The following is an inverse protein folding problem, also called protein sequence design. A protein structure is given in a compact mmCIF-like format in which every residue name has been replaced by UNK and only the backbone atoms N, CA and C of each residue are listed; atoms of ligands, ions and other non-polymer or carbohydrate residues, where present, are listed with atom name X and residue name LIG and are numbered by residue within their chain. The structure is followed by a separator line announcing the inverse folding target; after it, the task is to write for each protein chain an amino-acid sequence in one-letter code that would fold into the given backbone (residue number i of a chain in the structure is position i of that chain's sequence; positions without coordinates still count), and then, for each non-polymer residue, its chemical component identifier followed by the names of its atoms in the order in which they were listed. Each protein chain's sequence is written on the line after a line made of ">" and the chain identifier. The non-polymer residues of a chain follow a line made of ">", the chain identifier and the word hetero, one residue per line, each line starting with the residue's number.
data_IF_840100742055
#
_entry.id   IF_840100742055
#
_cell.length_a   1.000
_cell.length_b   1.000
_cell.length_c   1.000
_cell.angle_alpha   90.00
_cell.angle_beta   90.00
_cell.angle_gamma   90.00
#
_symmetry.space_group_name_H-M   'P 1'
#
loop_
_entity.id
_entity.type
_entity.pdbx_description
1 polymer ?
#
# COMPACT_ATOMS: atom_id res chain seq x y z
N UNK A 1 -28.29 5.12 2.71
CA UNK A 1 -28.59 6.79 2.62
C UNK A 1 -30.17 7.39 3.15
N UNK A 2 -30.26 8.30 3.47
CA UNK A 2 -31.77 8.73 3.47
C UNK A 2 -31.59 9.87 3.84
N UNK A 3 -31.66 11.10 3.06
CA UNK A 3 -31.99 12.30 3.00
C UNK A 3 -30.37 12.85 2.99
N UNK A 4 -29.60 12.35 1.99
CA UNK A 4 -27.94 12.47 2.24
C UNK A 4 -27.02 12.34 3.51
N UNK A 5 -27.89 11.43 4.68
CA UNK A 5 -26.87 11.11 5.54
C UNK A 5 -27.50 9.43 5.41
N UNK A 6 -25.93 8.88 5.77
CA UNK A 6 -25.57 7.61 6.14
C UNK A 6 -26.35 6.73 7.14
N UNK A 7 -26.99 6.27 6.81
CA UNK A 7 -27.86 5.67 8.08
C UNK A 7 -26.79 4.44 8.82
N UNK A 8 -26.42 3.59 7.99
CA UNK A 8 -26.08 2.26 8.97
C UNK A 8 -24.93 1.66 7.47
N UNK A 9 -23.87 0.87 8.02
CA UNK A 9 -23.29 -0.05 6.91
C UNK A 9 -23.65 -1.79 7.55
N UNK A 10 -24.41 -2.30 6.40
CA UNK A 10 -25.27 -3.35 6.40
C UNK A 10 -24.33 -4.49 6.35
N UNK A 11 -24.09 -5.52 6.92
CA UNK A 11 -23.43 -6.91 6.66
C UNK A 11 -24.54 -8.03 6.06
N UNK A 12 -23.73 -9.03 5.41
CA UNK A 12 -24.46 -9.91 4.56
C UNK A 12 -26.30 -10.34 5.50
N UNK A 13 -26.73 -10.36 4.83
CA UNK A 13 -28.00 -10.84 5.94
C UNK A 13 -29.43 -10.15 5.21
N UNK A 14 -30.69 -10.33 5.83
CA UNK A 14 -31.65 -9.68 5.08
C UNK A 14 -32.22 -8.41 6.58
N UNK A 15 -32.47 -7.61 5.88
CA UNK A 15 -32.71 -5.89 6.36
C UNK A 15 -33.57 -5.75 6.28
N UNK A 16 -34.49 -5.03 6.70
CA UNK A 16 -35.59 -4.39 6.57
C UNK A 16 -35.53 -3.07 7.09
N UNK A 17 -35.20 -1.52 5.89
CA UNK A 17 -35.45 -0.59 5.85
C UNK A 17 -36.41 0.22 5.30
N UNK A 18 -36.32 1.28 5.60
CA UNK A 18 -38.00 2.18 5.75
C UNK A 18 -37.63 2.92 4.26
N UNK A 19 -38.27 3.06 3.62
CA UNK A 19 -37.83 3.26 2.01
C UNK A 19 -39.11 4.91 2.35
N UNK A 20 -39.18 5.70 2.80
CA UNK A 20 -40.43 6.62 3.22
C UNK A 20 -39.72 7.56 1.90
N UNK A 21 -40.64 8.07 1.10
CA UNK A 21 -40.95 8.69 -0.05
C UNK A 21 -40.03 8.39 -0.86
N UNK A 22 -39.16 7.22 -1.15
CA UNK A 22 -38.40 7.06 -2.41
C UNK A 22 -37.02 7.67 -2.29
N UNK A 23 -36.72 7.92 -0.81
CA UNK A 23 -35.63 9.01 -0.28
C UNK A 23 -34.51 7.97 0.06
N UNK A 24 -34.59 6.33 0.08
CA UNK A 24 -33.44 5.50 -0.01
C UNK A 24 -32.46 5.28 -0.82
N UNK A 25 -31.25 5.69 -0.68
CA UNK A 25 -29.96 5.24 -1.71
C UNK A 25 -29.75 3.89 -1.07
N UNK A 26 -29.12 2.86 -1.76
CA UNK A 26 -28.25 1.69 -1.04
C UNK A 26 -27.05 1.27 -2.39
N UNK A 27 -25.69 1.56 -1.82
CA UNK A 27 -24.81 1.09 -2.61
C UNK A 27 -24.61 -0.27 -1.95
N UNK A 28 -23.91 -0.94 -3.38
CA UNK A 28 -23.87 -2.38 -2.52
C UNK A 28 -22.39 -2.79 -2.93
N UNK A 29 -21.77 -3.22 -2.27
CA UNK A 29 -19.76 -3.36 -2.52
C UNK A 29 -19.55 -4.56 -2.44
N UNK A 30 -19.03 -5.25 -3.59
CA UNK A 30 -18.34 -7.07 -3.95
C UNK A 30 -17.29 -6.86 -3.01
N UNK A 31 -17.19 -7.58 -2.22
CA UNK A 31 -16.12 -7.89 -1.15
C UNK A 31 -15.01 -8.71 -1.76
N UNK A 32 -15.13 -8.91 -3.28
CA UNK A 32 -14.13 -9.70 -4.14
C UNK A 32 -12.73 -8.63 -4.39
N UNK A 33 -13.65 -7.17 -4.54
CA UNK A 33 -13.01 -5.91 -4.49
C UNK A 33 -12.93 -5.23 -3.10
N UNK A 34 -11.84 -5.19 -2.29
CA UNK A 34 -11.77 -5.17 -0.66
C UNK A 34 -11.62 -3.73 -0.77
N UNK A 35 -11.20 -2.86 -1.48
CA UNK A 35 -11.12 -1.54 -1.54
C UNK A 35 -12.73 -0.97 -1.24
N UNK A 36 -12.78 0.00 -0.32
CA UNK A 36 -14.44 0.70 0.21
C UNK A 36 -13.63 1.76 -0.97
N UNK A 37 -14.70 2.14 -1.84
CA UNK A 37 -14.27 3.12 -2.76
C UNK A 37 -15.81 4.22 -3.13
N UNK A 38 -16.04 4.84 -2.13
CA UNK A 38 -17.70 5.59 -2.06
C UNK A 38 -17.64 7.07 -2.19
N UNK A 39 -18.03 7.34 -2.49
CA UNK A 39 -18.35 9.24 -2.60
C UNK A 39 -18.93 9.96 -1.12
N UNK A 40 -19.29 8.79 -0.67
CA UNK A 40 -19.82 9.37 1.38
C UNK A 40 -18.81 8.33 2.17
N UNK A 41 -17.05 8.46 1.65
CA UNK A 41 -16.13 7.45 2.75
C UNK A 41 -16.40 8.72 3.60
N UNK A 42 -15.49 10.14 3.23
CA UNK A 42 -15.87 11.23 3.96
C UNK A 42 -16.44 11.13 5.47
N UNK A 43 -18.23 11.77 4.41
CA UNK A 43 -18.87 11.74 5.70
C UNK A 43 -19.30 10.29 6.57
N UNK A 44 -19.01 8.89 5.93
CA UNK A 44 -19.08 8.13 6.83
C UNK A 44 -18.45 8.05 8.41
N UNK A 45 -16.54 8.43 7.80
CA UNK A 45 -16.00 8.66 8.90
C UNK A 45 -15.76 9.64 9.65
N UNK A 46 -16.56 10.98 8.96
CA UNK A 46 -16.73 11.81 10.28
C UNK A 46 -17.99 11.83 10.76
N UNK A 47 -18.83 11.01 10.59
CA UNK A 47 -20.40 11.42 11.05
C UNK A 47 -20.85 10.22 11.94
N UNK A 48 -19.89 8.84 11.31
CA UNK A 48 -20.32 7.69 11.88
C UNK A 48 -18.80 6.75 11.86
N UNK A 49 -18.19 7.00 13.13
CA UNK A 49 -17.06 6.98 13.43
C UNK A 49 -16.86 5.30 13.95
N UNK A 50 -17.85 5.36 14.66
CA UNK A 50 -17.81 3.56 15.20
C UNK A 50 -18.28 2.51 14.37
N UNK A 51 -19.07 3.39 13.20
CA UNK A 51 -19.57 2.18 11.98
C UNK A 51 -18.23 2.09 11.37
N UNK A 52 -17.44 2.96 10.70
CA UNK A 52 -16.36 2.67 9.99
C UNK A 52 -15.31 1.87 10.99
N UNK A 53 -14.65 2.50 12.50
CA UNK A 53 -13.90 1.49 12.79
C UNK A 53 -14.17 -0.21 13.21
N UNK A 54 -15.38 -0.73 13.24
CA UNK A 54 -16.17 -1.85 13.08
C UNK A 54 -16.09 -2.79 11.54
N UNK A 55 -16.14 -1.79 10.58
CA UNK A 55 -16.26 -2.28 9.17
C UNK A 55 -14.98 -2.01 8.28
N UNK A 56 -13.79 -1.49 8.86
CA UNK A 56 -12.70 -1.17 7.59
C UNK A 56 -11.68 -0.96 8.34
N UNK A 57 -10.67 -1.31 7.97
CA UNK A 57 -9.40 -1.19 8.06
C UNK A 57 -8.69 -0.14 7.11
N UNK A 58 -8.11 0.83 8.31
CA UNK A 58 -7.79 1.76 7.37
C UNK A 58 -6.21 1.90 7.33
N UNK A 59 -5.57 2.00 6.31
CA UNK A 59 -4.11 2.00 6.09
C UNK A 59 -3.92 3.76 5.51
N UNK A 60 -3.13 4.44 6.68
CA UNK A 60 -2.32 5.79 6.31
C UNK A 60 -0.97 5.63 5.93
N UNK A 61 -0.67 6.19 5.21
CA UNK A 61 1.37 6.07 4.99
C UNK A 61 1.53 7.81 5.02
N UNK A 62 2.57 7.79 5.78
CA UNK A 62 3.26 8.98 5.65
C UNK A 62 4.09 10.08 4.83
N UNK A 63 4.75 10.85 4.57
CA UNK A 63 5.70 11.21 3.52
C UNK A 63 6.92 10.21 3.55
N UNK A 64 6.93 9.60 4.10
CA UNK A 64 8.52 9.01 4.28
C UNK A 64 8.00 7.46 4.53
N UNK A 65 7.00 7.11 4.27
CA UNK A 65 6.72 6.17 4.78
C UNK A 65 6.05 4.99 3.42
N UNK A 66 6.10 4.05 3.28
CA UNK A 66 5.52 2.95 2.26
C UNK A 66 4.90 2.01 3.62
N UNK A 67 3.78 1.33 2.86
CA UNK A 67 2.97 0.59 3.72
C UNK A 67 2.51 -0.57 2.65
N UNK A 68 3.41 -2.14 2.95
CA UNK A 68 2.70 -3.23 2.42
C UNK A 68 1.66 -3.63 3.49
N UNK A 69 0.35 -4.13 2.24
CA UNK A 69 -0.68 -4.89 2.60
C UNK A 69 -0.78 -5.78 2.41
N UNK A 70 -0.81 -7.14 3.22
CA UNK A 70 -1.37 -8.70 2.89
C UNK A 70 -2.71 -8.86 3.10
N UNK A 71 -3.54 -9.66 2.62
CA UNK A 71 -4.18 -10.40 2.92
C UNK A 71 -4.49 -11.83 3.05
N UNK A 72 -4.65 -12.43 3.45
CA UNK A 72 -4.21 -13.87 4.12
C UNK A 72 -3.34 -14.84 4.37
N UNK A 73 -2.12 -13.19 4.57
CA UNK A 73 -1.08 -13.63 4.04
C UNK A 73 0.21 -14.02 2.73
N UNK A 74 -1.08 -13.42 1.63
CA UNK A 74 -0.29 -13.02 0.52
C UNK A 74 -0.47 -10.98 0.07
N UNK A 75 0.43 -10.65 -0.74
CA UNK A 75 0.80 -9.25 -0.97
C UNK A 75 -0.20 -8.73 -1.83
N UNK A 76 -1.31 -8.01 -1.02
CA UNK A 76 -2.01 -7.42 -1.40
C UNK A 76 -2.09 -5.90 -2.67
N UNK A 77 -1.59 -5.37 -1.77
CA UNK A 77 -0.81 -3.84 -2.48
C UNK A 77 0.35 -2.97 -1.59
N UNK A 78 1.07 -2.57 -2.06
CA UNK A 78 1.69 -1.67 -1.71
C UNK A 78 1.51 0.13 -1.66
N UNK A 79 0.99 0.59 -0.91
CA UNK A 79 1.11 2.00 -0.47
C UNK A 79 2.46 2.75 -0.64
N UNK A 80 2.38 3.85 -1.61
CA UNK A 80 3.48 4.98 -1.80
C UNK A 80 3.19 5.53 -0.44
N UNK A 81 3.84 6.73 -0.35
CA UNK A 81 4.31 7.97 1.15
C UNK A 81 2.68 8.82 -0.06
N UNK A 82 1.92 9.35 1.37
CA UNK A 82 1.22 10.09 1.31
C UNK A 82 -0.01 9.94 0.74
N UNK A 83 -0.79 8.08 1.01
CA UNK A 83 -1.62 8.06 0.36
C UNK A 83 -2.45 7.53 1.67
N UNK A 84 -3.98 6.62 1.14
CA UNK A 84 -4.85 6.36 2.07
C UNK A 84 -5.28 5.30 1.48
N UNK A 85 -5.53 4.33 1.94
CA UNK A 85 -6.01 2.98 1.40
C UNK A 85 -7.71 2.40 2.67
N UNK A 86 -8.45 2.43 2.06
CA UNK A 86 -9.91 1.82 3.08
C UNK A 86 -9.76 0.15 2.42
N UNK A 87 -10.06 -0.51 3.26
CA UNK A 87 -10.46 -2.00 3.15
C UNK A 87 -11.93 -2.37 3.85
N UNK A 88 -12.39 -2.94 3.55
CA UNK A 88 -13.57 -3.85 4.38
C UNK A 88 -12.96 -4.72 5.40
N UNK A 89 -13.40 -4.58 6.76
CA UNK A 89 -12.42 -5.48 7.78
C UNK A 89 -12.64 -7.32 7.12
N UNK A 90 -13.92 -7.39 6.97
CA UNK A 90 -14.72 -8.69 6.94
C UNK A 90 -14.10 -9.25 4.77
N UNK A 91 -13.35 -8.17 4.09
CA UNK A 91 -12.41 -9.01 3.14
C UNK A 91 -11.10 -9.38 3.87
N UNK A 92 -10.64 -9.58 4.87
CA UNK A 92 -9.56 -9.29 5.83
C UNK A 92 -9.45 -11.06 5.86
N UNK A 93 -8.20 -12.00 6.71
CA UNK A 93 -8.06 -10.84 7.80
C UNK A 93 -6.57 -9.80 7.00
N UNK A 94 -6.05 -8.72 7.45
CA UNK A 94 -5.63 -7.84 6.75
C UNK A 94 -4.40 -7.56 7.61
N UNK A 95 -2.79 -8.25 7.07
CA UNK A 95 -1.92 -7.38 8.36
C UNK A 95 -0.99 -6.08 6.98
N UNK A 96 -0.58 -5.16 7.97
CA UNK A 96 -0.01 -4.27 7.36
C UNK A 96 1.21 -3.86 7.96
N UNK A 97 2.45 -3.70 7.08
CA UNK A 97 3.54 -3.36 7.17
C UNK A 97 4.14 -1.94 6.92
N UNK A 98 4.20 -1.05 7.91
CA UNK A 98 4.81 0.27 7.59
C UNK A 98 6.77 -0.20 7.24
N UNK A 99 6.85 0.93 6.13
CA UNK A 99 8.50 0.96 6.12
C UNK A 99 8.97 2.16 6.29
N UNK A 100 9.93 2.81 7.51
CA UNK A 100 10.09 4.00 7.27
C UNK A 100 11.10 4.13 6.02
N UNK A 101 11.16 4.76 5.40
CA UNK A 101 11.68 4.79 3.84
C UNK A 101 12.86 6.58 4.11
N UNK A 102 12.79 7.22 5.23
CA UNK A 102 13.46 8.47 5.43
C UNK A 102 14.88 7.88 5.98
N UNK A 103 15.06 6.82 6.60
CA UNK A 103 16.56 6.39 7.20
C UNK A 103 17.15 5.87 5.63
N UNK A 104 16.46 4.55 5.27
CA UNK A 104 17.09 3.46 4.10
C UNK A 104 15.60 3.44 2.89
N UNK A 105 16.61 3.35 2.30
CA UNK A 105 15.56 3.33 0.87
C UNK A 105 15.51 1.28 0.56
N UNK A 106 16.53 0.76 1.16
CA UNK A 106 17.05 -0.52 0.98
C UNK A 106 15.50 -1.34 1.36
N UNK A 107 15.14 -2.39 0.40
CA UNK A 107 14.50 -3.68 0.71
C UNK A 107 14.77 -4.60 0.92
N UNK A 108 14.45 -5.30 1.93
CA UNK A 108 14.86 -6.99 2.40
C UNK A 108 15.07 -7.87 1.25
N UNK A 109 15.94 -8.70 0.95
CA UNK A 109 15.53 -9.42 -0.17
C UNK A 109 14.90 -10.53 0.56
N UNK A 110 14.03 -11.04 0.98
CA UNK A 110 12.91 -11.86 1.02
C UNK A 110 11.68 -10.83 0.82
N UNK A 111 11.42 -9.46 1.22
CA UNK A 111 10.25 -8.86 0.95
C UNK A 111 10.73 -8.77 -0.59
N UNK A 112 11.83 -8.34 -1.07
CA UNK A 112 11.69 -8.33 -2.63
C UNK A 112 11.28 -9.19 -3.44
N UNK A 113 11.65 -10.54 -3.17
CA UNK A 113 10.86 -11.86 -3.70
C UNK A 113 9.62 -11.70 -3.42
N UNK A 114 9.04 -11.91 -2.61
CA UNK A 114 7.64 -11.33 -2.14
C UNK A 114 7.14 -10.80 -3.28
N UNK A 115 7.34 -9.01 -3.45
CA UNK A 115 6.99 -8.44 -4.21
C UNK A 115 6.93 -8.39 -6.00
N UNK A 116 8.12 -9.50 -5.84
CA UNK A 116 8.79 -9.93 -7.25
C UNK A 116 7.53 -10.95 -7.56
N UNK A 117 7.39 -11.79 -7.22
CA UNK A 117 6.31 -13.35 -7.23
C UNK A 117 5.14 -12.70 -7.16
N UNK A 118 3.89 -11.70 -6.52
CA UNK A 118 3.05 -11.19 -6.48
C UNK A 118 3.06 -10.15 -7.37
N UNK A 119 4.05 -9.62 -8.09
CA UNK A 119 4.42 -8.47 -9.49
C UNK A 119 3.57 -7.09 -9.23
N UNK A 120 4.31 -6.93 -7.54
CA UNK A 120 4.24 -5.78 -6.94
C UNK A 120 5.46 -4.66 -6.79
N UNK A 121 5.96 -4.48 -8.44
CA UNK A 121 7.01 -4.30 -8.22
C UNK A 121 7.00 -2.56 -8.44
N UNK A 122 5.92 -1.90 -8.65
CA UNK A 122 5.79 -0.72 -9.66
C UNK A 122 6.21 0.61 -8.32
N UNK A 123 7.04 0.17 -7.32
CA UNK A 123 7.62 0.96 -6.02
C UNK A 123 8.74 0.38 -5.72
N UNK A 124 9.11 -0.39 -6.55
CA UNK A 124 10.62 -1.08 -6.56
C UNK A 124 11.72 -0.69 -7.91
N UNK A 125 13.09 -0.08 -7.37
CA UNK A 125 13.78 0.15 -8.07
C UNK A 125 14.71 -1.41 -7.93
N UNK A 126 14.81 -2.19 -8.84
CA UNK A 126 15.78 -3.78 -8.83
C UNK A 126 17.03 -3.16 -9.44
N UNK A 127 18.33 -3.59 -9.35
CA UNK A 127 19.68 -3.67 -9.49
C UNK A 127 20.40 -4.69 -9.59
N UNK A 128 20.67 -5.34 -10.38
CA UNK A 128 22.10 -6.46 -10.07
C UNK A 128 22.96 -6.10 -10.49
N UNK A 129 23.91 -6.35 -9.68
CA UNK A 129 25.52 -5.93 -9.79
C UNK A 129 25.94 -7.26 -10.00
N UNK A 130 26.83 -7.02 -11.45
CA UNK A 130 27.39 -8.39 -11.47
C UNK A 130 29.15 -9.13 -10.66
N UNK A 131 29.54 -10.19 -10.74
CA UNK A 131 31.11 -10.37 -10.69
C UNK A 131 31.91 -9.26 -11.21
N UNK A 132 33.17 -9.16 -10.53
CA UNK A 132 33.64 -8.06 -10.88
C UNK A 132 33.55 -6.63 -10.83
N UNK A 133 32.22 -6.37 -10.58
CA UNK A 133 31.61 -4.88 -10.69
C UNK A 133 31.35 -4.57 -9.30
N UNK A 134 31.20 -3.16 -9.04
CA UNK A 134 31.17 -2.62 -8.12
C UNK A 134 29.85 -1.88 -8.56
N UNK A 135 28.65 -1.65 -7.91
CA UNK A 135 27.83 -0.49 -7.80
C UNK A 135 27.92 0.80 -6.64
N UNK A 136 27.38 1.47 -7.42
CA UNK A 136 27.39 3.41 -6.64
C UNK A 136 25.87 3.39 -6.62
N UNK A 137 25.51 3.37 -5.48
CA UNK A 137 23.95 3.89 -5.08
C UNK A 137 23.71 5.35 -4.73
N UNK A 138 22.98 6.10 -5.66
CA UNK A 138 22.74 7.27 -5.70
C UNK A 138 21.61 7.66 -4.81
N UNK A 139 21.29 8.44 -3.71
CA UNK A 139 20.12 8.97 -3.82
C UNK A 139 20.01 10.82 -4.04
N UNK A 140 19.06 10.86 -4.56
CA UNK A 140 18.90 12.40 -4.88
C UNK A 140 20.25 13.06 -5.55
N UNK A 141 21.08 12.00 -6.57
CA UNK A 141 22.17 12.64 -6.77
C UNK A 141 23.34 12.54 -5.91
N UNK A 142 22.86 11.98 -4.82
CA UNK A 142 24.18 11.86 -3.53
C UNK A 142 24.62 10.74 -3.25
N UNK A 143 26.01 10.15 -3.78
CA UNK A 143 26.36 9.03 -3.28
C UNK A 143 26.32 8.47 -1.84
N UNK A 144 25.74 7.53 -1.50
CA UNK A 144 24.85 7.19 -0.51
C UNK A 144 26.02 5.74 0.06
N UNK A 145 26.03 4.75 -0.56
CA UNK A 145 26.94 3.87 -0.38
C UNK A 145 27.40 2.84 -1.83
N UNK A 146 28.38 2.25 -1.56
CA UNK A 146 28.76 0.82 -2.17
C UNK A 146 28.31 -0.16 -2.40
N UNK A 147 27.83 -0.63 -3.43
CA UNK A 147 27.19 -2.45 -3.78
C UNK A 147 28.30 -3.62 -4.02
N UNK A 148 27.92 -4.38 -3.86
CA UNK A 148 28.99 -5.49 -3.68
C UNK A 148 28.10 -6.88 -4.51
N UNK A 149 28.49 -7.44 -5.68
CA UNK A 149 27.89 -7.82 -6.09
C UNK A 149 26.71 -8.91 -6.03
N UNK A 150 25.59 -8.74 -6.23
CA UNK A 150 24.52 -9.50 -6.00
C UNK A 150 23.02 -8.33 -6.78
N UNK A 151 21.69 -8.93 -6.06
CA UNK A 151 20.85 -7.95 -7.16
C UNK A 151 20.12 -7.14 -5.83
N UNK A 152 20.10 -5.92 -5.75
CA UNK A 152 19.77 -4.73 -4.72
C UNK A 152 18.47 -4.28 -5.20
N UNK A 153 17.56 -4.27 -3.94
CA UNK A 153 15.93 -3.44 -4.45
C UNK A 153 16.04 -2.15 -3.52
N UNK A 154 15.51 -1.21 -4.17
CA UNK A 154 15.14 0.08 -3.36
C UNK A 154 13.85 0.34 -3.43
N UNK A 155 13.19 0.67 -2.39
CA UNK A 155 11.71 1.64 -2.15
C UNK A 155 12.37 3.29 -3.76
N UNK A 156 11.73 2.91 -4.49
CA UNK A 156 11.52 4.38 -5.43
C UNK A 156 10.41 4.95 -5.38
N UNK A 157 10.04 5.56 -4.04
CA UNK A 157 9.10 6.75 -3.62
C UNK A 157 9.69 8.13 -3.10
N UNK A 158 9.02 9.14 -3.29
CA UNK A 158 9.31 10.17 -2.90
C UNK A 158 10.95 10.55 -3.12
N UNK A 159 12.22 9.90 -3.89
CA UNK A 159 13.34 10.31 -4.03
C UNK A 159 13.85 9.13 -4.99
N UNK A 160 14.49 10.21 -5.93
CA UNK A 160 15.56 9.12 -6.84
C UNK A 160 16.20 8.59 -6.82
N UNK A 161 16.31 7.21 -6.70
CA UNK A 161 17.66 6.12 -6.84
C UNK A 161 17.77 5.80 -8.17
N UNK A 162 19.57 5.33 -8.07
CA UNK A 162 20.26 5.65 -9.14
C UNK A 162 21.56 4.67 -8.73
N UNK A 163 21.24 3.73 -9.41
CA UNK A 163 23.19 2.81 -9.27
C UNK A 163 23.81 2.75 -10.65
N UNK A 164 24.92 3.58 -10.34
CA UNK A 164 26.03 3.65 -11.28
C UNK A 164 26.86 2.54 -11.27
N UNK A 165 27.45 1.58 -12.19
CA UNK A 165 28.50 0.53 -12.38
C UNK A 165 29.40 0.70 -12.53
N UNK A 166 30.71 0.16 -11.81
CA UNK A 166 32.15 0.12 -12.01
C UNK A 166 32.94 -1.19 -12.35
N UNK A 167 33.50 -1.57 -13.63
CA UNK A 167 34.16 -2.55 -13.63
C UNK A 167 35.25 -2.48 -12.76
N UNK A 168 36.02 -3.38 -11.72
CA UNK A 168 37.09 -3.46 -10.82
C UNK A 168 37.98 -4.27 -11.49
N UNK A 169 37.66 -5.06 -12.88
CA UNK A 169 38.66 -5.82 -12.87
C UNK A 169 39.76 -5.50 -14.78
N UNK A 170 39.66 -3.99 -14.08
CA UNK A 170 40.79 -3.34 -14.51
C UNK A 170 41.55 -2.25 -14.27
N UNK A 171 41.81 -2.31 -13.04
CA UNK A 171 42.90 -1.89 -12.38
C UNK A 171 44.25 -2.56 -12.13
#
# INVERSE_FOLDING_TARGET
>A
LYKGEIQAVLMPGEHWLANRRGNLEISRHDLKNPEFVSAYEKALFDKLPDVAARHFTVVRTGRMEVAVVERDGALHSVLSPDRKLVLWADAGPWKVTTVDTAADLAIDPALMRRLGQARKTEHMFLHPVVDGQVGLLFVDGVLVRTLEAGVHAFWNVGRTVQVKVVDIKRQ
#
